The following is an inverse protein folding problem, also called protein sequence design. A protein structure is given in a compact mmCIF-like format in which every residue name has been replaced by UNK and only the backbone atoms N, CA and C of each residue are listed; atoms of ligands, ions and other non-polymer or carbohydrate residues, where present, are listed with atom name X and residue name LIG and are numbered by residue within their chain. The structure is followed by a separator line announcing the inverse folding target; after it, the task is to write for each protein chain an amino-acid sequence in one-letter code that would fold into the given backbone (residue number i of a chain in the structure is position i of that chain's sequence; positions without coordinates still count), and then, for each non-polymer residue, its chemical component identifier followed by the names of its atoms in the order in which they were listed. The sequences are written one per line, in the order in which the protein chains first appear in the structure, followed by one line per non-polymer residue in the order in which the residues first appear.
data_IF_835314084288
#
_entry.id   IF_835314084288
#
_cell.length_a   1.000
_cell.length_b   1.000
_cell.length_c   1.000
_cell.angle_alpha   90.00
_cell.angle_beta   90.00
_cell.angle_gamma   90.00
#
_symmetry.space_group_name_H-M   'P 1'
#
loop_
_entity.id
_entity.type
_entity.pdbx_description
1 polymer ?
#
# COMPACT_ATOMS: atom_id res chain seq x y z
N UNK A 1 -20.98 -18.92 -7.59
CA UNK A 1 -19.61 -19.12 -8.14
C UNK A 1 -19.40 -17.58 -9.74
N UNK A 2 -18.07 -16.85 -9.49
CA UNK A 2 -17.94 -16.20 -11.18
C UNK A 2 -17.49 -16.93 -12.06
N UNK A 3 -19.01 -16.66 -12.97
CA UNK A 3 -18.90 -17.30 -14.18
C UNK A 3 -18.02 -17.10 -15.39
N UNK A 4 -17.97 -15.67 -15.61
CA UNK A 4 -17.47 -15.04 -16.82
C UNK A 4 -16.58 -13.92 -16.42
N UNK A 5 -16.28 -13.87 -15.13
CA UNK A 5 -15.52 -12.93 -14.64
C UNK A 5 -14.16 -13.05 -14.84
N UNK A 6 -13.00 -12.07 -14.90
CA UNK A 6 -11.61 -11.88 -15.49
C UNK A 6 -10.39 -12.89 -14.45
N UNK A 7 -11.30 -12.10 -13.43
CA UNK A 7 -10.41 -12.31 -11.62
C UNK A 7 -11.18 -12.91 -11.00
N UNK A 8 -10.88 -13.66 -10.40
CA UNK A 8 -11.38 -13.79 -8.57
C UNK A 8 -10.74 -12.94 -8.05
N UNK A 9 -11.11 -12.15 -7.40
CA UNK A 9 -10.99 -10.98 -6.13
C UNK A 9 -10.86 -10.95 -5.00
N UNK A 10 -9.85 -11.32 -4.30
CA UNK A 10 -10.25 -11.63 -2.82
C UNK A 10 -10.41 -10.24 -1.96
N UNK A 11 -10.39 -9.42 -2.16
CA UNK A 11 -10.55 -8.15 -1.12
C UNK A 11 -11.44 -7.16 -2.08
N UNK A 12 -11.70 -6.07 -1.02
CA UNK A 12 -12.43 -4.83 -1.64
C UNK A 12 -11.54 -4.20 -2.21
N UNK A 13 -11.72 -3.45 -3.21
CA UNK A 13 -10.90 -2.14 -3.57
C UNK A 13 -10.99 -0.82 -2.39
N UNK A 14 -11.46 -1.32 -1.17
CA UNK A 14 -11.14 -0.30 -0.19
C UNK A 14 -10.79 -1.34 1.35
N UNK A 15 -9.57 -1.44 0.98
CA UNK A 15 -9.14 -2.65 2.32
C UNK A 15 -7.57 -2.57 2.52
N UNK A 16 -7.10 -3.33 3.52
CA UNK A 16 -5.71 -3.05 3.85
C UNK A 16 -4.95 -3.36 2.43
N UNK A 17 -3.94 -3.02 2.66
CA UNK A 17 -2.32 -2.81 1.46
C UNK A 17 -2.37 -4.64 0.83
N UNK A 18 -2.04 -4.81 -0.03
CA UNK A 18 -1.84 -5.92 -0.51
C UNK A 18 -0.54 -6.72 -1.09
N UNK A 19 0.41 -5.72 -1.36
CA UNK A 19 2.02 -6.31 -1.21
C UNK A 19 2.42 -4.79 -0.61
N UNK A 20 4.01 -5.45 -0.42
CA UNK A 20 5.12 -4.68 0.10
C UNK A 20 6.19 -4.32 -1.97
N UNK A 21 6.52 -2.75 -2.16
CA UNK A 21 6.81 -2.79 -3.15
C UNK A 21 8.55 -2.21 -3.01
N UNK A 22 9.20 -2.43 -1.83
CA UNK A 22 10.71 -1.94 -1.79
C UNK A 22 11.51 -3.25 -2.75
N UNK A 23 12.75 -3.09 -3.27
CA UNK A 23 13.59 -3.38 -3.42
C UNK A 23 15.05 -3.45 -2.72
N UNK A 24 14.33 -3.47 -1.37
CA UNK A 24 15.64 -3.23 -0.55
C UNK A 24 15.98 -4.02 0.10
N UNK A 25 17.46 -5.27 0.67
CA UNK A 25 17.42 -6.29 1.22
C UNK A 25 16.85 -6.95 2.56
N UNK A 26 16.36 -5.94 3.00
CA UNK A 26 15.26 -6.44 4.02
C UNK A 26 14.21 -6.88 4.06
N UNK A 27 13.29 -6.53 2.88
CA UNK A 27 12.11 -6.97 2.35
C UNK A 27 12.65 -8.53 1.65
N UNK A 28 12.03 -9.44 2.26
CA UNK A 28 12.44 -11.11 2.17
C UNK A 28 11.20 -11.39 1.63
N UNK A 29 11.06 -12.45 0.50
CA UNK A 29 9.79 -13.20 -0.33
C UNK A 29 8.62 -13.48 0.46
N UNK A 30 9.09 -14.00 1.40
CA UNK A 30 7.90 -14.58 2.46
C UNK A 30 7.31 -13.24 2.91
N UNK A 31 7.82 -11.97 2.90
CA UNK A 31 6.59 -11.10 3.50
C UNK A 31 5.24 -10.50 2.73
N UNK A 32 5.56 -11.07 1.13
CA UNK A 32 4.35 -10.95 0.20
C UNK A 32 3.61 -12.30 -0.01
N UNK A 33 2.88 -12.56 1.17
CA UNK A 33 2.78 -14.05 1.53
C UNK A 33 1.25 -14.41 0.63
N UNK A 34 0.53 -13.47 0.23
CA UNK A 34 -1.01 -13.54 -0.02
C UNK A 34 -0.68 -14.09 -2.00
N UNK A 35 -1.37 -14.79 -2.21
CA UNK A 35 -1.52 -15.09 -3.79
C UNK A 35 -2.58 -13.77 -4.17
N UNK A 36 -1.38 -12.72 -5.03
CA UNK A 36 -1.70 -11.18 -5.14
C UNK A 36 -2.61 -11.65 -6.39
N UNK A 37 -3.50 -11.20 -6.66
CA UNK A 37 -4.24 -11.06 -7.94
C UNK A 37 -3.83 -10.25 -8.77
N UNK A 38 -3.19 -10.24 -10.44
CA UNK A 38 -2.89 -9.19 -10.76
C UNK A 38 -3.09 -9.27 -12.87
N UNK A 39 -2.70 -8.37 -13.39
CA UNK A 39 -3.16 -8.18 -14.69
C UNK A 39 -1.77 -8.57 -15.26
N UNK A 40 -1.62 -9.94 -16.04
CA UNK A 40 -0.14 -10.52 -16.51
C UNK A 40 0.13 -9.33 -17.59
N UNK A 41 -0.60 -8.93 -18.36
CA UNK A 41 -0.44 -7.89 -19.34
C UNK A 41 0.13 -6.72 -19.30
N UNK A 42 -0.64 -5.93 -18.13
CA UNK A 42 -0.07 -4.70 -17.83
C UNK A 42 1.58 -4.89 -16.93
N UNK A 43 1.39 -6.22 -16.54
CA UNK A 43 2.56 -6.89 -15.28
C UNK A 43 3.72 -6.62 -16.67
N UNK A 44 3.44 -7.41 -17.69
CA UNK A 44 4.44 -7.77 -18.64
C UNK A 44 5.03 -6.13 -19.24
N UNK A 45 3.89 -5.56 -19.70
CA UNK A 45 4.26 -4.28 -20.16
C UNK A 45 4.60 -3.15 -19.31
N UNK A 46 4.57 -3.27 -18.15
CA UNK A 46 5.68 -2.19 -17.55
C UNK A 46 7.15 -2.75 -17.28
N UNK A 47 7.45 -4.39 -17.03
CA UNK A 47 8.49 -4.58 -17.01
C UNK A 47 9.80 -4.35 -17.98
N UNK A 48 8.81 -4.65 -19.30
CA UNK A 48 9.70 -4.68 -21.16
C UNK A 48 10.04 -2.80 -21.04
N UNK A 49 9.33 -1.53 -20.10
CA UNK A 49 9.61 -0.52 -20.11
C UNK A 49 10.35 -0.23 -19.02
N UNK A 50 11.02 -1.34 -18.40
CA UNK A 50 12.24 -0.76 -17.25
C UNK A 50 11.65 -0.88 -15.54
N UNK A 51 9.99 -0.81 -15.28
CA UNK A 51 9.68 -0.88 -14.09
C UNK A 51 10.38 -1.79 -13.43
N UNK A 52 10.34 -1.64 -11.97
CA UNK A 52 11.24 -3.53 -11.23
C UNK A 52 9.76 -4.53 -10.88
N UNK A 53 10.27 -5.73 -10.87
CA UNK A 53 8.99 -6.30 -10.79
C UNK A 53 8.03 -6.31 -9.56
N UNK A 54 8.18 -5.62 -8.41
CA UNK A 54 7.38 -5.76 -7.14
C UNK A 54 6.36 -4.70 -7.74
N UNK A 55 7.03 -3.11 -8.07
CA UNK A 55 6.38 -2.29 -8.64
C UNK A 55 5.11 -2.66 -9.46
N UNK A 56 5.90 -3.33 -10.48
CA UNK A 56 5.29 -3.56 -11.82
C UNK A 56 3.57 -4.57 -10.78
N UNK A 57 4.14 -5.46 -10.47
CA UNK A 57 3.16 -6.66 -9.60
C UNK A 57 1.94 -5.53 -8.88
N UNK A 58 2.70 -4.66 -8.23
CA UNK A 58 1.51 -3.23 -7.25
C UNK A 58 0.21 -2.55 -8.14
N UNK A 59 1.04 -1.94 -9.34
CA UNK A 59 0.63 -1.34 -10.36
C UNK A 59 -0.61 -2.52 -11.00
N UNK A 60 -0.14 -3.34 -11.71
CA UNK A 60 -0.85 -4.59 -12.11
C UNK A 60 -2.08 -4.96 -11.53
N UNK A 61 -1.62 -5.12 -10.22
CA UNK A 61 -2.77 -5.86 -9.49
C UNK A 61 -3.88 -4.22 -9.16
N UNK A 62 -3.48 -2.98 -9.11
CA UNK A 62 -4.80 -1.90 -8.83
C UNK A 62 -5.32 -2.07 -10.33
N UNK A 63 -4.85 -2.12 -11.11
CA UNK A 63 -5.95 -2.54 -12.76
C UNK A 63 -6.39 -3.59 -13.02
N UNK A 64 -6.87 -4.39 -11.97
CA UNK A 64 -7.70 -5.79 -11.76
C UNK A 64 -9.24 -4.87 -11.75
N UNK A 65 -8.92 -3.74 -11.18
CA UNK A 65 -10.60 -2.92 -11.11
C UNK A 65 -10.84 -2.06 -12.37
N UNK A 66 -12.23 -2.12 -12.26
CA UNK A 66 -12.82 -1.34 -13.59
C UNK A 66 -12.84 0.10 -13.03
N UNK A 67 -12.81 1.24 -14.37
CA UNK A 67 -12.96 3.11 -13.31
C UNK A 67 -14.19 2.52 -13.07
N UNK A 68 -15.02 3.44 -11.81
CA UNK A 68 -16.36 3.68 -11.39
C UNK A 68 -16.38 4.82 -12.15
N UNK A 69 -16.06 5.87 -12.61
CA UNK A 69 -16.55 7.68 -12.52
C UNK A 69 -15.98 7.82 -13.68
N UNK A 70 -15.78 7.72 -14.79
CA UNK A 70 -15.16 8.56 -16.04
C UNK A 70 -16.27 9.69 -16.86
N UNK A 71 -15.76 10.90 -16.67
CA UNK A 71 -16.60 11.57 -17.56
C UNK A 71 -16.22 11.80 -18.99
N UNK A 72 -17.06 12.18 -19.79
CA UNK A 72 -17.54 11.84 -21.33
C UNK A 72 -16.28 13.28 -21.79
N UNK A 73 -16.26 13.96 -21.28
CA UNK A 73 -14.86 15.16 -21.82
C UNK A 73 -13.41 14.99 -21.29
N UNK A 74 -12.92 14.15 -20.45
CA UNK A 74 -11.96 13.10 -20.08
C UNK A 74 -11.39 11.53 -20.96
N UNK A 75 -12.58 10.87 -21.91
CA UNK A 75 -12.61 9.91 -22.70
C UNK A 75 -11.10 10.06 -23.19
N UNK A 76 -11.12 10.88 -24.23
CA UNK A 76 -9.89 11.59 -24.88
C UNK A 76 -8.68 12.00 -24.17
N UNK A 77 -7.63 11.45 -23.85
CA UNK A 77 -6.44 12.60 -23.16
C UNK A 77 -4.97 12.19 -24.37
N UNK A 78 -3.88 12.98 -24.23
CA UNK A 78 -2.69 12.86 -24.49
C UNK A 78 -1.87 11.77 -23.40
N UNK A 79 -0.94 11.10 -24.04
CA UNK A 79 -0.23 10.50 -22.83
C UNK A 79 0.64 10.83 -22.53
N UNK A 80 0.52 12.57 -22.02
CA UNK A 80 1.20 13.41 -20.93
C UNK A 80 0.43 13.61 -19.81
N UNK A 81 -0.89 13.31 -19.46
CA UNK A 81 -1.55 13.60 -18.48
C UNK A 81 -1.98 12.42 -17.61
N UNK A 82 -2.64 12.31 -16.54
CA UNK A 82 -2.12 11.06 -15.81
C UNK A 82 -3.43 10.82 -15.14
N UNK A 83 -4.87 11.48 -15.79
CA UNK A 83 -6.18 11.13 -14.98
C UNK A 83 -6.57 9.67 -15.49
N UNK A 84 -6.47 9.33 -16.70
CA UNK A 84 -6.73 7.70 -16.69
C UNK A 84 -6.47 6.64 -15.76
N UNK A 85 -4.90 7.18 -15.20
CA UNK A 85 -4.28 6.42 -14.41
C UNK A 85 -4.63 6.58 -12.70
N UNK A 86 -4.93 8.11 -12.34
CA UNK A 86 -5.72 8.61 -11.19
C UNK A 86 -7.41 7.91 -11.20
N UNK A 87 -7.83 7.58 -12.35
CA UNK A 87 -9.22 6.96 -12.35
C UNK A 87 -9.07 5.62 -11.48
N UNK A 88 -8.04 4.69 -11.97
CA UNK A 88 -8.00 3.78 -11.18
C UNK A 88 -7.17 3.76 -9.79
N UNK A 89 -6.12 4.42 -10.01
CA UNK A 89 -5.33 4.89 -8.79
C UNK A 89 -6.03 5.49 -7.36
N UNK A 90 -6.84 6.38 -7.66
CA UNK A 90 -7.67 7.43 -6.59
C UNK A 90 -8.74 6.25 -5.93
N UNK A 91 -9.51 5.36 -6.85
CA UNK A 91 -10.38 4.71 -6.56
C UNK A 91 -10.05 3.23 -6.04
N UNK A 92 -8.84 2.74 -6.00
CA UNK A 92 -8.29 2.06 -5.26
C UNK A 92 -8.15 2.60 -3.64
N UNK A 93 -8.67 1.96 -2.48
CA UNK A 93 -8.82 2.84 -1.53
C UNK A 93 -8.12 1.84 -0.11
N UNK A 94 -6.53 2.23 -0.25
CA UNK A 94 -5.73 0.99 0.89
C UNK A 94 -5.59 1.94 1.91
N UNK A 95 -5.43 1.06 2.92
CA UNK A 95 -4.79 1.40 4.64
C UNK A 95 -3.32 2.41 4.11
N UNK A 96 -2.66 1.87 3.06
CA UNK A 96 -1.45 3.03 2.78
C UNK A 96 -1.62 3.34 1.10
N UNK A 97 -1.04 4.59 0.78
CA UNK A 97 -1.47 4.73 -1.08
C UNK A 97 0.00 5.39 -1.16
N UNK A 98 0.84 4.86 -2.00
CA UNK A 98 1.56 5.02 -3.05
C UNK A 98 1.48 6.03 -4.43
N UNK A 99 1.69 7.36 -4.28
CA UNK A 99 1.40 8.35 -5.56
C UNK A 99 2.77 8.50 -6.19
N UNK A 100 2.91 8.50 -7.29
CA UNK A 100 3.62 8.91 -8.35
C UNK A 100 3.48 10.70 -8.40
N UNK A 101 5.03 11.13 -8.85
CA UNK A 101 4.62 12.23 -9.26
C UNK A 101 3.45 12.65 -10.21
N UNK A 102 3.28 14.17 -10.01
CA UNK A 102 2.30 14.25 -11.36
C UNK A 102 3.15 14.84 -12.27
N UNK A 103 2.45 14.52 -13.19
CA UNK A 103 3.20 15.23 -15.16
C UNK A 103 3.42 16.55 -14.69
N UNK A 104 4.72 17.00 -15.31
CA UNK A 104 4.76 18.56 -15.21
C UNK A 104 4.90 19.24 -13.95
N UNK A 105 5.00 18.43 -12.50
CA UNK A 105 4.85 18.84 -11.33
C UNK A 105 6.05 19.07 -10.72
N UNK A 106 6.93 19.82 -9.49
CA UNK A 106 7.83 19.72 -8.99
C UNK A 106 7.83 18.69 -7.76
N UNK A 107 6.37 17.77 -7.44
CA UNK A 107 6.25 17.01 -6.32
C UNK A 107 6.75 16.06 -6.61
N UNK A 108 7.39 15.20 -5.86
CA UNK A 108 8.01 13.94 -6.20
C UNK A 108 6.97 13.11 -5.26
N UNK A 109 7.69 11.77 -5.14
CA UNK A 109 7.33 10.28 -4.61
C UNK A 109 6.37 10.68 -3.28
N UNK A 110 5.29 10.33 -3.31
CA UNK A 110 4.73 10.45 -1.76
C UNK A 110 4.03 9.07 -1.19
N UNK A 111 3.82 9.12 -0.02
CA UNK A 111 3.67 7.79 0.61
C UNK A 111 2.10 9.07 1.27
N UNK A 112 1.09 8.27 1.13
CA UNK A 112 -0.24 8.38 1.78
C UNK A 112 -0.48 7.88 3.31
N UNK A 113 -0.65 7.99 4.61
CA UNK A 113 -0.88 7.03 5.68
C UNK A 113 -2.34 7.17 5.70
N UNK A 114 -2.97 5.96 6.37
CA UNK A 114 -4.44 6.31 5.42
C UNK A 114 -5.31 5.58 6.53
N UNK A 115 -5.08 5.23 7.82
CA UNK A 115 -5.88 4.49 8.63
C UNK A 115 -5.73 4.75 9.95
N UNK A 116 -5.95 6.34 9.95
CA UNK A 116 -5.89 6.99 11.09
C UNK A 116 -7.42 7.70 11.21
N UNK A 117 -8.18 7.30 12.51
CA UNK A 117 -9.94 7.70 13.02
C UNK A 117 -9.64 8.94 12.95
N UNK A 118 -10.58 9.96 12.16
CA UNK A 118 -10.40 11.54 12.95
C UNK A 118 -11.32 11.46 14.29
N UNK A 119 -10.43 12.44 14.98
CA UNK A 119 -10.47 12.37 16.69
C UNK A 119 -11.64 13.98 16.95
N UNK A 120 -12.18 14.16 17.84
CA UNK A 120 -13.28 15.39 17.95
C UNK A 120 -12.23 16.72 18.30
N UNK A 121 -11.20 17.03 18.60
CA UNK A 121 -10.55 17.96 18.82
C UNK A 121 -9.39 18.23 17.75
N UNK A 122 -9.14 19.07 17.64
CA UNK A 122 -8.07 19.99 16.84
C UNK A 122 -6.50 19.37 16.96
N UNK A 123 -6.60 19.34 18.69
CA UNK A 123 -5.20 18.63 19.47
C UNK A 123 -4.85 17.39 19.07
N UNK A 124 -5.90 16.53 18.96
CA UNK A 124 -6.18 15.41 19.05
C UNK A 124 -5.25 14.68 17.81
N UNK A 125 -6.10 15.59 16.82
CA UNK A 125 -5.66 15.21 15.14
C UNK A 125 -4.20 16.12 14.86
N UNK A 126 -3.63 17.08 15.50
CA UNK A 126 -2.64 17.30 15.71
C UNK A 126 -1.65 16.79 15.63
N UNK A 127 -1.76 15.79 17.62
CA UNK A 127 -0.98 15.07 18.00
C UNK A 127 -0.51 13.58 17.24
N UNK A 128 -1.63 13.29 16.80
CA UNK A 128 -1.39 11.90 15.47
C UNK A 128 -0.77 12.17 14.53
N UNK A 129 -1.00 13.01 13.47
CA UNK A 129 -0.29 14.00 12.09
C UNK A 129 0.95 13.98 12.82
N UNK A 130 1.17 14.96 14.21
CA UNK A 130 3.01 14.52 14.55
C UNK A 130 3.33 13.59 14.95
N UNK A 131 2.69 12.39 15.39
CA UNK A 131 3.23 11.25 15.90
C UNK A 131 3.46 10.63 14.40
N UNK A 132 3.00 10.23 13.19
CA UNK A 132 3.37 9.94 12.65
C UNK A 132 4.74 10.13 11.24
N UNK A 133 4.46 11.35 11.85
CA UNK A 133 5.76 12.48 11.16
C UNK A 133 7.02 11.77 12.10
N UNK A 134 6.97 12.26 13.20
CA UNK A 134 8.00 11.64 14.33
C UNK A 134 8.82 10.38 14.24
N UNK A 135 7.81 8.96 13.66
CA UNK A 135 7.59 7.51 13.81
C UNK A 135 7.97 7.31 12.55
N UNK A 136 7.57 8.44 11.00
CA UNK A 136 8.59 8.29 9.86
C UNK A 136 9.92 8.58 10.31
N UNK A 137 10.21 9.34 10.43
CA UNK A 137 11.59 9.75 10.58
C UNK A 137 12.74 9.22 11.92
N UNK A 138 12.09 8.39 12.68
CA UNK A 138 12.70 7.26 13.53
C UNK A 138 13.28 6.12 12.50
N UNK A 139 11.63 5.66 12.04
CA UNK A 139 12.29 4.38 11.27
C UNK A 139 13.24 4.83 9.80
N UNK A 140 13.14 5.62 9.46
CA UNK A 140 14.24 6.20 8.30
C UNK A 140 15.65 6.55 8.82
N UNK A 141 15.92 7.24 9.95
CA UNK A 141 16.87 7.77 10.74
C UNK A 141 17.57 6.37 11.47
N UNK A 142 16.99 5.86 11.73
CA UNK A 142 17.52 3.99 12.94
C UNK A 142 17.91 3.27 11.50
N UNK A 143 17.62 3.34 10.65
CA UNK A 143 17.07 1.83 9.33
C UNK A 143 16.34 0.90 9.73
N UNK A 144 15.08 1.41 10.97
CA UNK A 144 14.44 0.13 11.38
C UNK A 144 13.87 -0.42 10.24
N UNK A 145 13.46 -1.86 10.27
CA UNK A 145 12.82 -2.99 9.67
C UNK A 145 11.42 -3.21 10.34
N UNK A 146 10.47 -2.92 10.10
CA UNK A 146 9.01 -3.33 10.34
C UNK A 146 8.21 -4.48 9.51
N UNK A 147 9.12 -5.04 8.61
CA UNK A 147 8.23 -5.92 7.68
C UNK A 147 8.30 -7.12 8.88
N UNK A 148 6.57 -7.57 7.90
CA UNK A 148 6.11 -8.80 8.76
C UNK A 148 5.68 -9.55 7.68
N UNK A 149 4.70 -10.72 7.53
CA UNK A 149 3.88 -11.35 6.30
C UNK A 149 2.81 -10.17 6.10
N UNK A 150 2.18 -9.89 5.28
CA UNK A 150 0.70 -9.32 4.63
C UNK A 150 -0.08 -9.79 5.29
N UNK A 151 -0.53 -11.31 5.29
CA UNK A 151 -1.27 -12.01 5.66
C UNK A 151 -1.20 -11.72 7.70
N UNK A 152 -0.23 -11.34 8.10
CA UNK A 152 -0.59 -10.88 9.84
C UNK A 152 -0.76 -9.95 9.57
N UNK A 153 -0.61 -8.61 8.22
CA UNK A 153 -1.09 -6.95 8.56
C UNK A 153 -2.75 -7.24 8.19
N UNK A 154 -3.26 -8.17 7.67
CA UNK A 154 -4.17 -8.53 7.30
C UNK A 154 -4.90 -8.86 8.63
N UNK A 155 -4.80 -9.83 9.18
CA UNK A 155 -5.09 -10.35 10.63
C UNK A 155 -5.06 -9.41 11.64
N UNK A 156 -4.04 -8.29 11.56
CA UNK A 156 -3.90 -7.32 12.17
C UNK A 156 -5.48 -5.98 12.15
N UNK A 157 -5.62 -5.94 11.10
CA UNK A 157 -6.62 -5.13 10.46
C UNK A 157 -7.91 -5.87 10.98
N UNK A 158 -8.03 -7.33 10.49
CA UNK A 158 -9.44 -7.31 11.69
C UNK A 158 -9.61 -7.51 13.30
N UNK A 159 -8.58 -8.05 13.59
CA UNK A 159 -8.44 -6.97 15.41
C UNK A 159 -8.57 -6.36 15.27
N UNK A 160 -8.08 -5.40 14.92
CA UNK A 160 -8.71 -3.86 14.79
C UNK A 160 -9.92 -3.53 15.09
N UNK A 161 -10.69 -3.64 14.85
CA UNK A 161 -11.85 -3.46 14.69
C UNK A 161 -12.67 -4.41 15.56
N UNK A 162 -12.19 -4.99 16.25
CA UNK A 162 -13.08 -5.81 18.01
C UNK A 162 -13.02 -4.15 18.72
N UNK A 163 -14.27 -4.49 19.52
CA UNK A 163 -14.70 -3.66 20.54
C UNK A 163 -13.44 -3.88 21.55
N UNK A 164 -13.02 -2.64 22.17
CA UNK A 164 -11.97 -2.63 22.94
C UNK A 164 -10.56 -3.40 22.71
N UNK A 165 -10.26 -3.38 21.30
CA UNK A 165 -9.26 -3.73 21.04
C UNK A 165 -7.91 -3.15 21.67
N UNK A 166 -8.11 -1.99 21.53
CA UNK A 166 -6.69 -1.42 22.19
C UNK A 166 -6.33 -2.02 23.69
N UNK A 167 -7.15 -1.75 24.32
CA UNK A 167 -6.65 -2.59 25.69
C UNK A 167 -7.37 -4.02 26.21
N UNK A 168 -7.47 -4.92 24.90
CA UNK A 168 -7.70 -6.87 25.14
C UNK A 168 -6.89 -7.07 24.11
N UNK A 169 -6.76 -6.65 23.13
CA UNK A 169 -6.35 -7.59 22.32
C UNK A 169 -4.52 -7.63 21.88
N UNK A 170 -4.90 -8.37 20.97
CA UNK A 170 -2.56 -8.62 20.59
C UNK A 170 -2.95 -7.90 18.82
N UNK A 171 -2.11 -7.88 18.71
CA UNK A 171 -1.22 -7.35 17.61
C UNK A 171 -0.18 -8.21 17.34
N UNK A 172 -0.09 -8.98 15.64
CA UNK A 172 1.22 -9.21 15.30
C UNK A 172 2.56 -8.02 15.06
N UNK A 173 3.28 -7.63 15.63
CA UNK A 173 4.57 -6.89 15.55
C UNK A 173 5.75 -8.02 15.47
N UNK A 174 6.70 -7.51 14.82
CA UNK A 174 8.16 -7.43 14.62
C UNK A 174 8.92 -7.59 15.88
N UNK A 175 8.97 -8.59 16.69
CA UNK A 175 9.82 -8.82 18.20
C UNK A 175 11.53 -7.63 17.75
N UNK A 176 12.26 -7.72 16.37
CA UNK A 176 13.43 -6.92 16.68
C UNK A 176 13.44 -6.27 15.63
N UNK A 177 13.06 -5.00 15.38
CA UNK A 177 13.32 -3.75 14.52
C UNK A 177 14.67 -3.52 14.20
N UNK A 178 15.72 -3.69 14.59
CA UNK A 178 16.97 -3.58 14.11
C UNK A 178 17.75 -4.31 13.55
N UNK A 179 18.15 -3.77 12.26
CA UNK A 179 18.68 -4.66 11.63
C UNK A 179 20.59 -5.26 12.19
N UNK A 180 20.80 -4.51 12.95
CA UNK A 180 22.71 -4.59 13.55
C UNK A 180 22.45 -5.50 14.98
N UNK A 181 21.39 -6.18 15.30
CA UNK A 181 21.31 -7.13 16.41
C UNK A 181 22.33 -7.99 16.14
N UNK A 182 23.31 -8.09 17.22
CA UNK A 182 24.24 -9.27 17.43
C UNK A 182 23.59 -10.91 17.60
N UNK A 183 22.33 -11.06 17.42
CA UNK A 183 21.57 -11.95 17.50
C UNK A 183 21.05 -12.82 16.38
N UNK A 184 20.97 -11.75 15.41
CA UNK A 184 21.24 -11.71 14.07
C UNK A 184 21.57 -13.05 13.10
N UNK A 185 22.73 -13.10 13.87
CA UNK A 185 23.50 -14.14 13.24
C UNK A 185 24.08 -15.45 14.29
N UNK A 186 22.86 -15.90 14.46
CA UNK A 186 23.39 -17.58 14.84
C UNK A 186 21.97 -18.33 14.97
#
# INVERSE_FOLDING_TARGET
PLKNDRFVINKSRYDSIDCYISTDNTLKPEYNDLDLVYDKKIFEKLVNNGVDELMARHISHLFIRDPLIIFKETLNQGDNVSDHFENIQSTNWQTMRFKPPPPDSNIGWRVEFRSMEVQISDFENAAFAVFIVLLTRVILSYGLNFYIPISKVDENMGIAHKRDAVLLEKFWFRKNVFQNDPKNGT
#
